data_IF_346235413060
#
_entry.id   IF_346235413060
#
_cell.length_a   1.000
_cell.length_b   1.000
_cell.length_c   1.000
_cell.angle_alpha   90.00
_cell.angle_beta   90.00
_cell.angle_gamma   90.00
#
_symmetry.space_group_name_H-M   'P 1'
#
loop_
_entity.id
_entity.type
_entity.pdbx_description
1 polymer ?
#
# COMPACT_ATOMS: atom_id res chain seq x y z
N UNK A 1 -17.60 1.30 9.02
CA UNK A 1 -16.94 1.80 9.79
C UNK A 1 -15.33 1.71 10.08
N UNK A 2 -15.13 0.20 9.75
CA UNK A 2 -13.58 0.43 10.15
C UNK A 2 -12.57 0.45 9.33
N UNK A 3 -12.83 0.69 7.83
CA UNK A 3 -11.46 1.08 7.30
C UNK A 3 -10.79 2.43 7.73
N UNK A 4 -11.81 3.38 7.47
CA UNK A 4 -12.10 4.76 7.83
C UNK A 4 -10.93 4.85 8.87
N UNK A 5 -11.16 4.28 10.51
CA UNK A 5 -10.46 4.39 11.48
C UNK A 5 -9.32 3.46 11.40
N UNK A 6 -8.65 2.68 10.28
CA UNK A 6 -7.27 1.46 10.50
C UNK A 6 -6.43 2.76 9.29
N UNK A 7 -7.29 3.60 8.18
CA UNK A 7 -6.74 4.48 7.53
C UNK A 7 -5.83 5.87 8.01
N UNK A 8 -7.01 6.21 8.87
CA UNK A 8 -6.38 7.11 9.79
C UNK A 8 -4.92 6.99 10.84
N UNK A 9 -5.27 6.13 11.55
CA UNK A 9 -4.07 5.60 12.20
C UNK A 9 -3.31 4.74 11.60
N UNK A 10 -2.90 4.53 10.31
CA UNK A 10 -1.73 4.58 9.62
C UNK A 10 -1.29 5.66 9.27
N UNK A 11 -2.09 6.99 8.91
CA UNK A 11 -1.37 8.40 8.72
C UNK A 11 -0.78 8.92 9.90
N UNK A 12 -1.60 8.78 10.83
CA UNK A 12 -0.82 9.15 12.00
C UNK A 12 0.38 8.94 12.87
N UNK A 13 0.60 7.61 12.19
CA UNK A 13 1.96 6.93 12.64
C UNK A 13 2.90 7.44 11.80
N UNK A 14 2.27 8.07 10.62
CA UNK A 14 3.31 7.93 8.79
C UNK A 14 4.18 9.41 9.42
N UNK A 15 2.80 10.12 9.67
CA UNK A 15 2.97 11.31 10.31
C UNK A 15 4.44 11.40 11.25
N UNK A 16 4.01 10.64 12.30
CA UNK A 16 5.32 10.12 13.36
C UNK A 16 6.32 9.67 13.22
N UNK A 17 6.39 8.90 12.21
CA UNK A 17 7.54 8.57 11.66
C UNK A 17 8.23 9.48 10.71
N UNK A 18 7.93 10.19 9.80
CA UNK A 18 8.19 11.39 9.26
C UNK A 18 8.73 12.85 10.01
N UNK A 19 8.14 13.11 10.92
CA UNK A 19 8.90 13.83 12.04
C UNK A 19 9.52 13.37 12.74
N UNK A 20 10.01 12.12 13.28
CA UNK A 20 11.28 11.71 13.95
C UNK A 20 12.55 11.39 12.73
N UNK A 21 12.17 11.09 11.32
CA UNK A 21 13.59 10.94 10.78
C UNK A 21 13.53 11.98 10.85
N UNK A 22 13.17 13.57 10.46
CA UNK A 22 13.53 14.80 9.98
C UNK A 22 14.03 15.50 11.42
N UNK A 23 13.69 14.74 12.84
CA UNK A 23 13.75 15.61 13.95
C UNK A 23 13.64 17.03 14.22
N UNK A 24 14.07 17.51 14.72
CA UNK A 24 13.95 19.68 14.42
C UNK A 24 14.22 19.87 13.60
N UNK A 25 14.23 19.43 12.24
CA UNK A 25 14.57 20.29 11.18
C UNK A 25 13.32 20.29 10.14
N UNK A 26 11.88 20.98 10.76
CA UNK A 26 10.34 21.29 10.25
C UNK A 26 11.03 22.06 8.97
N UNK A 27 11.91 22.30 8.62
CA UNK A 27 11.97 22.54 6.71
C UNK A 27 12.22 21.19 6.21
N UNK A 28 12.70 20.55 6.77
CA UNK A 28 13.10 19.17 5.90
C UNK A 28 11.74 18.28 6.23
N UNK A 29 11.05 18.40 7.32
CA UNK A 29 9.73 17.85 7.34
C UNK A 29 8.43 18.34 6.36
N UNK A 30 8.30 19.52 6.55
CA UNK A 30 7.61 20.69 5.38
C UNK A 30 7.74 20.01 4.24
N UNK A 31 9.20 20.09 3.76
CA UNK A 31 9.77 19.89 2.26
C UNK A 31 8.91 18.24 2.31
N UNK A 32 9.37 17.65 2.90
CA UNK A 32 9.63 15.73 2.84
C UNK A 32 7.88 14.99 2.86
N UNK A 33 7.11 15.88 3.92
CA UNK A 33 5.65 15.53 3.53
C UNK A 33 4.91 15.81 2.40
N UNK A 34 5.47 16.85 1.40
CA UNK A 34 4.86 17.18 0.40
C UNK A 34 5.41 16.49 -1.23
N UNK A 35 6.31 15.58 -0.37
CA UNK A 35 7.29 15.18 -1.66
C UNK A 35 7.54 13.65 -1.47
N UNK A 36 7.29 12.72 -0.19
CA UNK A 36 7.22 11.29 0.11
C UNK A 36 5.78 11.38 -0.20
N UNK A 37 5.92 9.88 -1.29
CA UNK A 37 4.44 9.36 -1.25
C UNK A 37 4.35 7.72 -0.39
N UNK A 38 2.85 8.09 0.18
CA UNK A 38 2.87 6.65 1.46
C UNK A 38 2.66 5.55 0.30
N UNK A 39 2.33 5.03 -0.81
CA UNK A 39 2.22 4.40 -1.80
C UNK A 39 3.07 4.82 -2.89
N UNK A 40 4.47 4.47 -2.60
CA UNK A 40 5.81 5.09 -3.64
C UNK A 40 5.62 3.85 -5.01
N UNK A 41 4.73 2.55 -4.69
CA UNK A 41 4.79 1.90 -5.65
C UNK A 41 3.80 2.10 -7.00
N UNK A 42 2.63 3.30 -6.54
CA UNK A 42 1.73 3.38 -7.13
C UNK A 42 1.92 4.85 -7.26
N UNK A 43 2.41 5.75 -7.07
CA UNK A 43 2.68 7.52 -6.93
C UNK A 43 3.72 7.54 -7.83
N UNK A 44 4.89 6.86 -7.50
CA UNK A 44 5.64 7.13 -8.78
C UNK A 44 6.36 6.33 -9.99
N UNK A 45 5.76 6.88 -11.81
CA UNK A 45 6.04 6.77 -12.52
C UNK A 45 7.09 5.65 -12.62
N UNK A 46 6.42 4.51 -13.34
CA UNK A 46 7.32 3.24 -13.82
C UNK A 46 8.30 3.84 -15.09
N UNK A 47 7.92 4.97 -15.31
CA UNK A 47 8.57 5.23 -16.72
C UNK A 47 10.30 5.03 -16.12
N UNK A 48 11.54 5.04 -16.89
CA UNK A 48 12.45 6.02 -17.02
C UNK A 48 12.97 7.16 -16.77
N UNK A 49 13.80 7.22 -15.88
CA UNK A 49 14.37 8.99 -15.33
C UNK A 49 14.95 9.44 -16.71
N UNK A 50 15.71 8.75 -17.79
CA UNK A 50 15.96 9.44 -18.95
C UNK A 50 14.47 10.04 -19.82
N UNK A 51 13.69 9.04 -19.68
CA UNK A 51 12.15 9.26 -20.26
C UNK A 51 11.32 10.73 -19.88
N UNK A 52 11.47 10.73 -18.29
CA UNK A 52 11.03 11.73 -17.33
C UNK A 52 11.74 12.89 -17.77
N UNK A 53 13.10 13.11 -17.78
CA UNK A 53 13.58 13.90 -18.05
C UNK A 53 13.40 14.80 -19.49
N UNK A 54 13.16 14.07 -20.33
CA UNK A 54 12.83 14.26 -21.86
C UNK A 54 11.59 15.03 -21.52
N UNK A 55 10.58 14.65 -21.09
CA UNK A 55 8.83 15.02 -20.95
C UNK A 55 9.35 16.25 -20.08
N UNK A 56 9.98 16.15 -18.79
CA UNK A 56 10.32 17.29 -18.72
C UNK A 56 10.78 18.69 -19.00
N UNK A 57 12.23 18.61 -20.27
CA UNK A 57 12.08 19.81 -21.03
C UNK A 57 11.49 19.90 -22.25
N UNK A 58 10.18 19.05 -22.46
CA UNK A 58 9.22 19.33 -23.44
C UNK A 58 8.20 20.39 -22.56
N UNK A 59 7.89 20.25 -21.58
CA UNK A 59 6.64 20.72 -20.14
C UNK A 59 7.26 21.67 -19.78
N UNK A 60 8.37 21.72 -19.30
CA UNK A 60 8.80 22.38 -18.06
C UNK A 60 8.28 21.91 -16.30
N UNK A 61 7.93 20.57 -16.82
CA UNK A 61 7.28 19.78 -15.66
C UNK A 61 8.46 18.82 -15.13
N UNK A 62 9.29 18.92 -14.57
CA UNK A 62 10.49 18.39 -13.97
C UNK A 62 9.95 17.55 -12.94
N UNK A 63 8.65 17.72 -12.36
CA UNK A 63 8.25 16.82 -10.88
C UNK A 63 8.47 15.72 -11.15
N UNK A 64 7.96 14.52 -11.70
CA UNK A 64 7.85 13.51 -11.85
C UNK A 64 9.40 12.42 -11.93
N UNK A 65 10.17 12.95 -12.97
CA UNK A 65 11.42 12.85 -12.51
C UNK A 65 12.27 13.19 -11.22
N UNK A 66 12.03 14.19 -10.88
CA UNK A 66 12.84 14.35 -9.53
C UNK A 66 11.77 13.51 -8.43
N UNK A 67 10.31 12.97 -8.42
CA UNK A 67 10.02 11.88 -7.75
C UNK A 67 10.76 10.47 -7.93
N UNK A 68 11.16 10.42 -9.20
CA UNK A 68 11.60 9.48 -9.40
C UNK A 68 12.95 8.65 -9.06
N UNK A 69 13.90 9.99 -9.36
CA UNK A 69 15.09 10.12 -8.95
C UNK A 69 15.86 9.83 -7.46
N UNK A 70 14.62 10.63 -6.71
CA UNK A 70 14.85 10.54 -5.53
C UNK A 70 14.16 8.86 -4.78
N UNK A 71 13.29 8.20 -5.16
CA UNK A 71 12.87 7.30 -4.78
C UNK A 71 14.26 6.08 -5.24
N UNK A 72 14.67 6.27 -6.61
CA UNK A 72 15.67 5.04 -7.23
C UNK A 72 16.99 5.53 -6.53
N UNK A 73 17.28 6.86 -6.11
CA UNK A 73 18.59 7.29 -5.14
C UNK A 73 17.95 6.31 -3.73
N UNK A 74 16.91 6.70 -3.08
CA UNK A 74 16.96 6.15 -2.03
C UNK A 74 16.55 4.63 -1.45
N UNK A 75 16.29 4.56 -3.08
CA UNK A 75 16.78 2.36 -2.86
C UNK A 75 17.80 1.88 -3.07
N UNK A 76 18.70 2.87 -4.12
CA UNK A 76 20.30 2.49 -4.23
C UNK A 76 21.09 2.93 -3.53
N UNK A 77 21.49 3.13 -2.17
CA UNK A 77 22.47 3.55 -1.68
C UNK A 77 23.72 3.44 -2.20
N UNK A 78 24.60 2.29 -2.97
CA UNK A 78 25.41 1.86 -4.03
C UNK A 78 25.60 3.02 -5.20
N UNK A 79 24.25 3.99 -5.28
CA UNK A 79 24.51 4.40 -6.13
C UNK A 79 24.05 6.42 -5.88
N UNK A 80 23.70 6.62 -4.71
CA UNK A 80 23.86 7.70 -4.00
C UNK A 80 24.32 9.02 -4.38
N UNK A 81 25.40 8.89 -4.47
CA UNK A 81 25.85 10.05 -5.27
C UNK A 81 25.38 10.39 -6.85
N UNK A 82 25.41 9.34 -7.58
CA UNK A 82 25.03 9.55 -9.07
C UNK A 82 23.70 10.59 -8.87
N UNK A 83 22.65 9.98 -8.25
CA UNK A 83 21.14 10.31 -7.75
C UNK A 83 21.07 11.78 -6.99
N UNK A 84 21.84 12.23 -5.99
CA UNK A 84 22.77 13.42 -5.45
C UNK A 84 22.23 14.20 -6.97
N UNK A 85 23.22 13.90 -7.66
CA UNK A 85 23.85 14.70 -8.72
C UNK A 85 22.59 14.80 -10.16
N UNK A 86 22.12 14.38 -9.97
CA UNK A 86 20.29 14.12 -11.01
C UNK A 86 19.31 14.88 -10.08
N UNK A 87 19.23 14.45 -9.26
CA UNK A 87 18.30 15.82 -8.35
C UNK A 87 19.18 16.89 -8.47
N UNK A 88 19.35 17.69 -8.09
CA UNK A 88 20.46 18.68 -8.12
C UNK A 88 20.33 19.25 -9.47
N UNK A 89 20.55 18.42 -10.68
CA UNK A 89 20.20 18.65 -11.93
C UNK A 89 18.76 19.17 -12.65
N UNK A 90 18.16 18.50 -12.46
CA UNK A 90 16.67 18.86 -12.45
C UNK A 90 16.48 19.65 -11.59
N UNK A 91 16.60 20.28 -10.17
CA UNK A 91 16.16 21.30 -9.59
C UNK A 91 16.72 22.23 -9.99
N UNK A 92 17.87 22.46 -10.57
CA UNK A 92 18.17 23.53 -11.13
C UNK A 92 17.67 23.41 -12.60
N UNK A 93 17.40 22.90 -13.38
CA UNK A 93 16.87 22.79 -14.54
C UNK A 93 14.80 23.48 -14.39
N UNK A 94 14.27 22.88 -13.17
CA UNK A 94 13.01 23.43 -12.61
C UNK A 94 13.13 25.11 -12.46
N UNK A 95 14.36 24.87 -11.82
CA UNK A 95 14.20 26.51 -11.33
C UNK A 95 13.86 27.61 -12.44
N UNK A 96 14.91 27.31 -13.49
CA UNK A 96 15.03 27.85 -14.85
C UNK A 96 13.86 28.14 -15.23
N UNK A 97 13.29 26.91 -15.92
CA UNK A 97 11.96 27.23 -16.03
C UNK A 97 10.74 27.95 -15.57
N UNK A 98 10.89 27.66 -14.00
CA UNK A 98 10.24 28.45 -13.18
C UNK A 98 10.52 30.02 -13.24
N UNK A 99 11.67 30.36 -13.34
CA UNK A 99 12.10 31.60 -13.45
C UNK A 99 11.57 32.57 -15.02
N UNK A 100 11.61 31.47 -16.33
CA UNK A 100 11.01 32.57 -17.32
C UNK A 100 9.57 32.14 -17.25
N UNK A 101 8.53 31.37 -16.23
CA UNK A 101 7.36 31.48 -15.75
C UNK A 101 7.05 32.30 -15.20
N UNK A 102 7.82 33.04 -13.89
CA UNK A 102 7.64 34.26 -13.35
C UNK A 102 7.82 35.47 -13.87
N UNK A 103 8.79 35.76 -14.49
CA UNK A 103 9.02 37.11 -15.78
C UNK A 103 7.80 37.40 -16.60
N UNK A 104 7.04 36.29 -17.01
CA UNK A 104 5.68 35.96 -17.97
C UNK A 104 5.19 37.06 -17.33
N UNK A 105 4.39 36.26 -16.18
CA UNK A 105 3.15 36.35 -14.72
C UNK A 105 4.09 38.01 -14.35
N UNK A 106 5.00 38.29 -14.02
CA UNK A 106 5.27 39.29 -13.39
C UNK A 106 4.67 40.64 -14.45
N UNK A 107 5.23 40.27 -15.80
CA UNK A 107 4.66 41.23 -16.85
C UNK A 107 3.45 41.71 -17.11
N UNK A 108 2.67 40.00 -16.89
CA UNK A 108 1.31 40.16 -17.09
C UNK A 108 0.24 41.19 -15.66
N UNK A 109 1.03 40.94 -14.76
CA UNK A 109 0.91 42.35 -13.91
C UNK A 109 -0.02 41.23 -12.66
N UNK A 110 0.65 39.70 -12.44
CA UNK A 110 -0.36 38.63 -11.64
C UNK A 110 0.78 38.61 -10.38
N UNK A 111 0.39 39.37 -9.57
CA UNK A 111 1.42 39.05 -8.42
C UNK A 111 1.48 38.14 -7.76
N UNK A 112 0.36 37.52 -7.48
CA UNK A 112 0.14 36.37 -6.58
C UNK A 112 0.73 35.00 -6.93
N UNK A 113 -0.07 35.16 -8.18
CA UNK A 113 0.99 33.63 -9.36
C UNK A 113 2.54 34.32 -9.02
N UNK A 114 2.73 35.34 -9.20
CA UNK A 114 4.34 35.50 -9.48
C UNK A 114 5.02 34.94 -7.74
N UNK A 115 4.45 35.63 -7.00
CA UNK A 115 4.91 34.55 -5.61
C UNK A 115 4.76 33.61 -5.43
N UNK A 116 3.61 32.73 -6.27
CA UNK A 116 3.91 31.02 -5.58
C UNK A 116 4.94 30.55 -6.64
N UNK A 117 5.27 31.17 -7.34
CA UNK A 117 6.44 30.81 -8.67
C UNK A 117 7.75 30.93 -8.15
N UNK A 118 7.29 32.01 -6.98
CA UNK A 118 8.94 32.29 -6.12
C UNK A 118 9.03 30.93 -5.32
N UNK A 119 7.91 30.92 -4.49
CA UNK A 119 8.23 30.11 -3.31
C UNK A 119 8.44 28.24 -3.85
N UNK A 120 8.20 28.48 -5.32
CA UNK A 120 8.40 27.14 -5.98
C UNK A 120 9.95 26.80 -6.33
N UNK A 121 10.78 28.01 -6.50
CA UNK A 121 12.06 28.77 -6.56
C UNK A 121 12.81 27.99 -5.19
N UNK A 122 12.39 28.65 -4.70
CA UNK A 122 12.67 28.40 -3.58
C UNK A 122 12.44 26.97 -2.73
N UNK A 123 11.28 26.55 -2.74
CA UNK A 123 11.66 24.84 -2.87
C UNK A 123 13.15 23.94 -3.45
N UNK A 124 13.05 24.29 -4.64
CA UNK A 124 14.06 23.96 -5.78
C UNK A 124 15.44 23.66 -5.04
N UNK A 125 15.26 25.35 -4.29
CA UNK A 125 17.03 25.35 -3.77
C UNK A 125 17.08 25.10 -2.64
N UNK A 126 16.07 24.67 -1.91
CA UNK A 126 16.23 23.69 -0.45
C UNK A 126 16.50 22.09 -1.03
N UNK A 127 15.74 21.52 -1.87
CA UNK A 127 16.12 20.44 -2.59
C UNK A 127 17.44 20.38 -2.96
N UNK A 128 18.26 20.97 -3.92
CA UNK A 128 19.73 21.15 -4.38
C UNK A 128 20.22 21.47 -3.10
N UNK A 129 20.23 22.25 -2.16
CA UNK A 129 21.21 22.08 -0.88
C UNK A 129 21.04 21.10 -0.19
N UNK A 130 19.77 20.32 0.40
CA UNK A 130 19.57 19.44 0.95
C UNK A 130 19.08 17.83 0.26
N UNK A 131 19.79 18.09 -0.93
CA UNK A 131 19.35 16.37 -1.58
C UNK A 131 19.86 15.05 -0.56
N UNK A 132 20.78 15.07 -0.36
CA UNK A 132 21.56 14.15 0.49
C UNK A 132 20.82 13.89 1.93
N UNK A 133 20.05 14.73 2.31
CA UNK A 133 19.74 14.52 3.67
C UNK A 133 18.12 14.06 3.49
N UNK A 134 17.59 14.79 2.53
CA UNK A 134 16.17 14.77 1.39
C UNK A 134 16.22 12.65 1.18
N UNK A 135 16.94 12.60 0.35
CA UNK A 135 17.66 10.91 -0.15
C UNK A 135 18.03 9.99 1.02
N UNK A 136 18.06 10.67 2.27
CA UNK A 136 18.72 9.18 3.14
C UNK A 136 17.42 9.58 4.11
N UNK A 137 16.46 10.54 4.24
CA UNK A 137 15.71 10.64 4.57
C UNK A 137 14.43 9.41 4.27
N UNK A 138 14.05 9.88 2.83
CA UNK A 138 13.33 9.03 1.94
C UNK A 138 13.83 7.69 2.15
N UNK A 139 14.84 6.98 1.81
CA UNK A 139 15.33 5.83 1.99
C UNK A 139 14.70 5.10 3.17
N UNK A 140 15.06 5.72 4.56
CA UNK A 140 14.30 5.05 6.10
C UNK A 140 12.87 5.09 5.71
N UNK A 141 12.21 6.33 5.10
CA UNK A 141 10.90 6.20 4.91
C UNK A 141 10.42 5.03 4.02
N UNK A 142 11.16 5.22 2.52
CA UNK A 142 10.47 4.50 2.13
C UNK A 142 11.18 2.79 2.25
N UNK A 143 11.69 2.27 2.87
CA UNK A 143 11.92 1.40 3.45
C UNK A 143 11.01 0.46 4.06
N UNK A 144 10.59 1.34 5.52
CA UNK A 144 9.33 0.84 6.04
C UNK A 144 8.33 1.13 5.30
N UNK A 145 7.49 1.51 4.30
CA UNK A 145 6.33 1.58 3.25
C UNK A 145 6.37 0.10 2.48
N UNK A 146 7.73 -0.12 2.12
CA UNK A 146 7.78 -1.26 1.48
C UNK A 146 7.40 -2.59 1.97
N UNK A 147 7.81 -2.39 3.34
CA UNK A 147 7.81 -3.53 4.63
C UNK A 147 5.66 -3.51 4.27
N UNK A 148 5.19 -2.34 5.11
CA UNK A 148 3.84 -1.92 5.67
C UNK A 148 3.22 -2.65 4.49
N UNK A 149 3.77 -2.24 3.04
CA UNK A 149 2.99 -3.10 1.93
C UNK A 149 3.05 -4.30 1.40
N UNK A 150 3.91 -4.77 1.37
CA UNK A 150 4.95 -5.87 1.54
C UNK A 150 3.55 -7.15 2.73
N UNK A 151 3.51 -6.64 3.50
CA UNK A 151 2.51 -7.12 4.64
C UNK A 151 0.94 -6.80 4.63
N UNK A 152 0.83 -5.86 3.66
CA UNK A 152 -0.67 -5.74 3.56
C UNK A 152 -1.30 -6.90 2.19
N UNK A 153 -0.31 -6.75 1.07
CA UNK A 153 -0.25 -7.43 0.34
C UNK A 153 -0.70 -9.19 0.87
N UNK A 154 0.38 -9.35 1.44
CA UNK A 154 0.19 -10.82 2.53
C UNK A 154 -0.89 -10.94 3.00
N UNK A 155 -1.47 -9.90 3.70
CA UNK A 155 -2.90 -10.16 4.28
C UNK A 155 -3.68 -10.36 3.21
N UNK A 156 -3.83 -9.44 2.22
CA UNK A 156 -5.13 -9.52 1.23
C UNK A 156 -5.14 -10.63 0.90
N UNK A 157 -4.15 -11.08 0.07
CA UNK A 157 -3.71 -12.88 -0.48
C UNK A 157 -4.41 -13.66 0.17
N UNK A 158 -4.66 -13.58 1.92
CA UNK A 158 -5.01 -14.67 2.65
C UNK A 158 -5.92 -14.15 2.86
N UNK A 159 -6.91 -13.32 3.01
CA UNK A 159 -8.04 -12.66 2.99
C UNK A 159 -8.86 -13.20 1.96
N UNK A 160 -8.25 -13.19 0.73
CA UNK A 160 -8.52 -13.66 -0.95
C UNK A 160 -8.95 -14.75 -0.41
N UNK A 161 -8.04 -15.98 -0.25
CA UNK A 161 -7.92 -16.90 -0.03
C UNK A 161 -9.36 -17.92 0.48
N UNK A 162 -9.68 -17.31 1.88
CA UNK A 162 -10.62 -17.29 2.58
C UNK A 162 -12.22 -17.25 2.49
N UNK A 163 -11.98 -15.80 1.82
CA UNK A 163 -13.43 -15.50 0.85
C UNK A 163 -13.69 -16.51 -0.17
N UNK A 164 -12.47 -17.00 -0.86
CA UNK A 164 -12.54 -18.36 -1.98
C UNK A 164 -13.26 -19.23 -1.26
N UNK A 165 -12.91 -19.90 0.06
CA UNK A 165 -13.15 -21.03 0.60
C UNK A 165 -14.29 -20.76 1.18
N UNK A 166 -14.87 -20.22 1.44
CA UNK A 166 -16.07 -19.58 2.16
C UNK A 166 -17.19 -19.76 1.33
N UNK A 167 -16.70 -19.13 0.02
CA UNK A 167 -17.86 -18.86 -1.14
C UNK A 167 -17.99 -20.05 -1.89
N UNK A 168 -17.17 -21.01 -1.78
CA UNK A 168 -16.96 -22.88 -1.99
C UNK A 168 -17.90 -23.41 -1.38
N UNK A 169 -18.05 -23.28 0.18
CA UNK A 169 -18.43 -23.91 1.34
C UNK A 169 -19.79 -23.33 0.63
N UNK A 170 -20.61 -22.36 0.87
CA UNK A 170 -21.77 -21.91 0.52
C UNK A 170 -22.55 -22.40 -0.74
N UNK A 171 -21.55 -22.58 -2.14
CA UNK A 171 -21.68 -23.29 -3.15
C UNK A 171 -21.94 -25.01 -2.72
N UNK A 172 -21.20 -25.18 -2.41
CA UNK A 172 -21.62 -26.48 -1.96
C UNK A 172 -22.77 -27.03 -0.89
N UNK A 173 -22.96 -26.00 0.21
CA UNK A 173 -23.99 -26.01 0.76
C UNK A 173 -25.36 -26.09 -0.28
N UNK A 174 -25.56 -24.86 -1.06
CA UNK A 174 -26.35 -25.12 -2.08
C UNK A 174 -27.11 -26.02 -2.62
N UNK A 175 -25.51 -26.66 -3.19
CA UNK A 175 -25.62 -27.96 -3.78
C UNK A 175 -26.00 -29.38 -2.75
N UNK A 176 -26.00 -29.51 -1.63
CA UNK A 176 -26.67 -30.41 -0.83
C UNK A 176 -28.03 -29.88 -0.52
N UNK A 177 -28.44 -28.95 -0.19
CA UNK A 177 -29.48 -28.38 -0.49
C UNK A 177 -30.68 -28.91 -1.15
N UNK A 178 -30.07 -28.71 -2.21
CA UNK A 178 -30.97 -28.73 -3.82
C UNK A 178 -30.92 -30.51 -3.75
N UNK A 179 -29.78 -31.38 -3.65
CA UNK A 179 -29.71 -32.11 -3.43
C UNK A 179 -31.25 -33.42 -2.64
N UNK A 180 -30.76 -32.51 -1.37
CA UNK A 180 -31.93 -33.43 -0.15
C UNK A 180 -33.42 -33.13 -0.99
N UNK A 181 -33.15 -31.80 -1.57
CA UNK A 181 -35.22 -31.45 -1.91
C UNK A 181 -35.10 -32.50 -3.22
N UNK A 182 -34.34 -32.58 -4.31
CA UNK A 182 -34.84 -34.06 -5.17
C UNK A 182 -34.78 -35.14 -4.60
N UNK A 183 -34.44 -35.57 -3.58
CA UNK A 183 -34.19 -36.95 -2.99
C UNK A 183 -35.62 -37.11 -2.24
N UNK A 184 -36.21 -36.15 -1.62
CA UNK A 184 -37.24 -35.42 -0.84
C UNK A 184 -38.54 -36.19 -1.44
N UNK A 185 -38.13 -35.32 -2.85
CA UNK A 185 -39.19 -35.37 -3.79
C UNK A 185 -39.80 -36.99 -4.67
N UNK A 186 -38.44 -37.45 -4.77
CA UNK A 186 -38.54 -39.07 -5.21
C UNK A 186 -38.57 -40.10 -4.15
N UNK A 187 -38.82 -39.44 -3.08
CA UNK A 187 -39.05 -40.38 -2.14
C UNK A 187 -40.68 -40.74 -1.69
N UNK A 188 -41.68 -39.25 -2.24
CA UNK A 188 -42.68 -39.42 -2.31
C UNK A 188 -43.40 -40.43 -3.20
N UNK A 189 -42.13 -40.95 -4.36
CA UNK A 189 -43.53 -42.12 -5.17
C UNK A 189 -42.71 -43.46 -4.61
N UNK A 190 -41.90 -43.56 -3.73
CA UNK A 190 -41.68 -44.69 -3.70
C UNK A 190 -42.49 -45.40 -2.66
N UNK A 191 -42.50 -46.94 -3.05
CA UNK A 191 -42.84 -47.97 -1.89
C UNK A 191 -42.20 -47.91 -0.19
N UNK A 192 -42.87 -48.23 0.37
CA UNK A 192 -42.80 -48.17 2.38
C UNK A 192 -41.57 -48.79 2.72
N UNK A 193 -41.12 -49.96 1.79
CA UNK A 193 -40.08 -50.93 1.84
C UNK A 193 -38.68 -49.89 1.65
N UNK A 194 -38.40 -49.42 0.21
CA UNK A 194 -37.34 -48.72 -0.35
C UNK A 194 -37.65 -47.58 0.02
N UNK A 195 -38.25 -46.80 0.57
CA UNK A 195 -38.29 -45.36 1.74
C UNK A 195 -37.75 -45.53 2.91
N UNK A 196 -37.88 -46.60 3.83
CA UNK A 196 -37.27 -46.75 4.56
C UNK A 196 -35.60 -46.81 4.56
N UNK A 197 -35.12 -47.99 3.54
CA UNK A 197 -33.74 -47.87 2.57
C UNK A 197 -33.25 -46.67 2.60
N UNK A 198 -33.82 -45.84 1.91
CA UNK A 198 -33.49 -44.66 1.20
C UNK A 198 -33.45 -43.54 2.67
N UNK A 199 -34.13 -43.76 3.42
CA UNK A 199 -34.08 -42.82 4.78
C UNK A 199 -32.87 -43.29 5.97
N UNK A 200 -32.40 -44.22 5.64
CA UNK A 200 -30.98 -44.98 6.30
C UNK A 200 -30.18 -44.43 5.73
N UNK A 201 -29.81 -44.26 4.50
CA UNK A 201 -29.06 -44.09 3.43
C UNK A 201 -28.80 -42.36 4.02
N UNK A 202 -30.08 -41.44 3.37
CA UNK A 202 -29.30 -40.16 3.37
C UNK A 202 -28.98 -40.06 5.49
N UNK A 203 -29.40 -40.49 6.27
CA UNK A 203 -28.95 -40.31 7.81
C UNK A 203 -27.42 -40.55 7.70
N UNK A 204 -27.09 -41.32 6.98
CA UNK A 204 -25.43 -41.21 6.67
C UNK A 204 -24.84 -40.34 6.06
N UNK A 205 -25.27 -40.05 4.85
CA UNK A 205 -25.00 -38.93 4.06
C UNK A 205 -25.00 -37.74 4.96
N UNK A 206 -25.80 -37.44 5.69
CA UNK A 206 -25.96 -36.38 6.73
C UNK A 206 -25.23 -36.45 7.39
N UNK A 207 -24.81 -37.54 8.64
CA UNK A 207 -23.73 -37.29 9.45
C UNK A 207 -22.02 -37.26 8.41
N UNK A 208 -22.11 -37.92 7.46
CA UNK A 208 -20.95 -37.65 6.65
C UNK A 208 -20.67 -36.34 6.32
N UNK A 209 -21.60 -35.23 5.66
CA UNK A 209 -21.54 -33.98 5.48
C UNK A 209 -21.70 -33.05 7.08
N UNK A 210 -22.17 -33.25 8.06
CA UNK A 210 -21.69 -32.48 9.21
C UNK A 210 -20.54 -32.86 9.75
N UNK A 211 -19.84 -34.35 9.68
CA UNK A 211 -18.79 -34.17 9.85
C UNK A 211 -17.27 -33.38 8.75
N UNK A 212 -17.90 -33.13 7.58
CA UNK A 212 -16.91 -33.04 6.49
C UNK A 212 -17.38 -31.28 6.99
N UNK A 213 -18.37 -30.97 7.51
CA UNK A 213 -18.55 -29.09 8.05
C UNK A 213 -17.79 -28.99 9.23
N UNK A 214 -17.73 -30.06 10.31
CA UNK A 214 -16.91 -29.82 11.67
C UNK A 214 -15.65 -29.69 11.06
N UNK A 215 -15.07 -30.74 10.32
CA UNK A 215 -13.73 -30.35 9.63
C UNK A 215 -13.05 -29.28 9.15
N UNK A 216 -13.96 -28.73 8.29
CA UNK A 216 -14.02 -27.68 7.81
C UNK A 216 -14.10 -25.77 9.03
N UNK A 217 -14.96 -26.44 9.63
CA UNK A 217 -14.95 -25.46 10.73
C UNK A 217 -13.78 -25.54 11.62
N UNK A 218 -13.36 -26.63 11.99
CA UNK A 218 -11.81 -26.33 12.52
C UNK A 218 -10.34 -25.83 11.33
N UNK A 219 -10.47 -26.05 10.53
CA UNK A 219 -9.71 -25.41 9.78
C UNK A 219 -9.52 -23.80 9.87
N UNK A 220 -10.83 -23.36 9.57
CA UNK A 220 -11.43 -21.96 10.03
C UNK A 220 -10.90 -21.31 11.27
N UNK A 221 -11.14 -22.13 12.26
CA UNK A 221 -10.40 -21.72 13.52
C UNK A 221 -9.07 -22.09 13.65
N UNK A 222 -8.56 -22.31 13.23
CA UNK A 222 -6.85 -22.90 12.75
C UNK A 222 -6.48 -21.51 12.24
N UNK A 223 -6.93 -21.47 11.14
CA UNK A 223 -6.64 -19.96 10.19
C UNK A 223 -6.78 -18.72 10.59
N UNK A 224 -7.79 -18.68 11.58
CA UNK A 224 -8.32 -17.22 12.06
C UNK A 224 -7.11 -17.18 13.30
N UNK A 225 -7.16 -18.24 14.50
CA UNK A 225 -6.00 -18.15 14.94
C UNK A 225 -4.02 -18.03 14.71
N UNK A 226 -4.31 -18.55 13.55
CA UNK A 226 -2.53 -17.91 12.84
C UNK A 226 -2.37 -16.61 12.33
N UNK A 227 -3.72 -16.30 11.50
CA UNK A 227 -3.90 -14.78 11.29
C UNK A 227 -3.13 -13.70 12.42
N UNK A 228 -4.45 -13.89 13.66
CA UNK A 228 -4.05 -13.47 14.95
C UNK A 228 -2.69 -13.28 15.09
N UNK A 229 -1.95 -14.70 15.19
CA UNK A 229 -0.47 -14.61 15.42
C UNK A 229 0.50 -14.28 14.74
N UNK A 230 0.04 -13.60 13.20
CA UNK A 230 1.19 -13.46 12.10
C UNK A 230 0.89 -11.56 12.59
N UNK A 231 -0.44 -11.26 13.11
CA UNK A 231 -0.86 -10.05 13.23
C UNK A 231 0.16 -9.58 14.70
N UNK A 232 0.33 -10.49 15.67
CA UNK A 232 1.25 -9.96 16.68
C UNK A 232 2.78 -9.79 16.09
N UNK A 233 2.83 -10.67 15.71
CA UNK A 233 4.42 -10.95 15.02
C UNK A 233 4.82 -9.57 14.34
N UNK A 234 3.54 -9.29 13.34
CA UNK A 234 4.09 -8.21 12.71
C UNK A 234 4.17 -6.88 13.54
N UNK A 235 3.42 -6.54 14.10
CA UNK A 235 3.12 -5.53 15.36
C UNK A 235 3.96 -6.11 16.33
N UNK A 236 4.83 -6.72 16.87
CA UNK A 236 6.09 -6.80 17.54
C UNK A 236 7.19 -6.03 16.59
N UNK A 237 7.51 -6.87 15.62
CA UNK A 237 8.30 -6.33 14.79
C UNK A 237 8.45 -4.89 14.59
N UNK A 238 7.44 -4.42 14.02
CA UNK A 238 6.87 -2.81 13.99
C UNK A 238 7.81 -1.65 15.02
N UNK A 239 6.97 -2.37 16.26
CA UNK A 239 7.51 -1.45 17.30
C UNK A 239 8.71 -1.95 18.08
N UNK A 240 9.69 -2.70 17.32
CA UNK A 240 11.11 -3.47 17.88
C UNK A 240 11.61 -2.45 16.71
N UNK A 241 11.34 -2.06 15.15
CA UNK A 241 12.27 -1.18 14.57
C UNK A 241 12.50 0.38 15.11
N UNK A 242 10.99 1.06 15.46
CA UNK A 242 10.41 1.91 16.09
C UNK A 242 11.30 2.54 17.13
N UNK A 243 11.64 1.33 18.43
CA UNK A 243 12.74 1.35 19.37
C UNK A 243 14.18 1.46 18.80
N UNK A 244 14.94 0.88 17.98
CA UNK A 244 15.73 0.82 17.06
C UNK A 244 15.91 2.21 16.45
N UNK A 245 15.02 3.26 15.72
CA UNK A 245 15.21 4.78 15.75
C UNK A 245 15.18 5.30 16.59
N UNK A 246 14.53 5.00 17.57
CA UNK A 246 14.29 6.28 18.95
C UNK A 246 15.36 6.15 19.99
N UNK A 247 16.60 5.32 20.02
CA UNK A 247 16.49 4.76 20.86
C UNK A 247 18.35 5.44 20.55
N UNK A 248 18.52 6.16 19.54
CA UNK A 248 20.19 6.60 18.29
C UNK A 248 19.82 8.00 18.71
#
# INVERSE_FOLDING_TARGET
MGKKKEEEKEEEKEESLLKELCGDDAKLYDFLSSYLFLDPLAAISQKGLDILTEEGEKSGDFRPAVDKAIFEGAQNPGERERYIKVVQNLALKTIHATEQEKEKVEKEGLTDRAASLGKRIENQKFMSERTEDIINAASKFYDERLVVLGEKVRREERKGERAKAEGEEWRIRGLEEAGREARNKERKEMGREERREAEKQDKREELAAEERKEARGEAREKAEKEEQRIGETEKAEREARNKERSGN
#
